data_IF_480515783117
#
_entry.id   IF_480515783117
#
_cell.length_a   1.000
_cell.length_b   1.000
_cell.length_c   1.000
_cell.angle_alpha   90.00
_cell.angle_beta   90.00
_cell.angle_gamma   90.00
#
_symmetry.space_group_name_H-M   'P 1'
#
loop_
_entity.id
_entity.type
_entity.pdbx_description
1 polymer ?
#
# COMPACT_ATOMS: atom_id res chain seq x y z
N UNK A 1 8.84 58.36 19.37
CA UNK A 1 9.31 56.76 19.32
C UNK A 1 7.70 56.26 18.63
N UNK A 2 7.35 56.10 17.92
CA UNK A 2 5.75 55.65 17.30
C UNK A 2 6.08 53.90 17.27
N UNK A 3 5.70 53.39 18.05
CA UNK A 3 5.39 51.87 18.27
C UNK A 3 4.72 51.06 17.07
N UNK A 4 4.80 50.70 15.67
CA UNK A 4 4.45 50.05 14.92
C UNK A 4 3.27 48.72 15.62
N UNK A 5 2.29 48.74 16.33
CA UNK A 5 1.91 47.09 16.27
C UNK A 5 1.12 47.03 15.24
N UNK A 6 1.84 46.16 14.61
CA UNK A 6 1.67 45.41 13.40
C UNK A 6 0.12 44.46 14.09
N UNK A 7 -0.66 44.27 13.29
CA UNK A 7 -2.04 42.99 13.80
C UNK A 7 -1.85 42.00 13.56
N UNK A 8 -1.28 40.92 14.86
CA UNK A 8 -1.46 39.83 15.18
C UNK A 8 -2.47 38.98 14.05
N UNK A 9 -3.24 39.46 13.64
CA UNK A 9 -4.16 38.48 12.84
C UNK A 9 -3.70 38.71 11.55
N UNK A 10 -2.99 39.54 11.10
CA UNK A 10 -2.79 39.02 9.54
C UNK A 10 -1.42 38.55 9.68
N UNK A 11 -0.67 37.90 9.96
CA UNK A 11 0.23 37.07 10.34
C UNK A 11 -0.13 35.43 10.12
N UNK A 12 -1.35 35.40 10.49
CA UNK A 12 -1.94 33.78 11.32
C UNK A 12 -2.95 33.42 9.86
N UNK A 13 -3.10 34.40 8.79
CA UNK A 13 -3.80 34.16 7.82
C UNK A 13 -2.64 33.66 6.45
N UNK A 14 -1.45 34.69 6.62
CA UNK A 14 -0.39 34.05 5.69
C UNK A 14 0.00 33.05 5.82
N UNK A 15 0.20 32.18 7.32
CA UNK A 15 0.52 30.85 7.73
C UNK A 15 -0.31 30.14 7.59
N UNK A 16 -1.80 30.25 7.14
CA UNK A 16 -2.62 29.06 6.20
C UNK A 16 -2.60 28.69 4.69
N UNK A 17 -1.74 29.55 4.23
CA UNK A 17 -1.87 30.00 2.82
C UNK A 17 -0.21 29.62 2.37
N UNK A 18 0.66 28.91 3.34
CA UNK A 18 2.07 28.34 3.00
C UNK A 18 1.41 26.67 3.71
N UNK A 19 -0.26 25.93 3.63
CA UNK A 19 0.09 24.76 3.39
C UNK A 19 0.52 24.34 2.31
N UNK A 20 1.32 23.64 1.57
CA UNK A 20 1.78 22.49 0.62
C UNK A 20 0.34 21.61 0.19
N UNK A 21 -0.07 22.34 -1.12
CA UNK A 21 -1.46 21.21 -1.63
C UNK A 21 -0.63 19.74 -1.34
N UNK A 22 0.06 19.51 -0.79
CA UNK A 22 0.51 17.53 -0.90
C UNK A 22 -0.58 16.82 -0.97
N UNK A 23 -1.71 16.89 -1.81
CA UNK A 23 -2.77 15.94 -1.55
C UNK A 23 -2.28 14.97 -2.85
N UNK A 24 -1.17 13.77 -2.22
CA UNK A 24 -1.12 12.59 -2.65
C UNK A 24 -1.83 11.85 -2.01
N UNK A 25 -3.24 11.69 -2.20
CA UNK A 25 -4.38 10.75 -1.77
C UNK A 25 -4.35 9.58 -2.00
N UNK A 26 -2.94 8.81 -1.28
CA UNK A 26 -2.63 7.21 -1.86
C UNK A 26 -2.79 6.94 0.20
N UNK A 27 -3.87 6.08 0.71
CA UNK A 27 -4.26 6.07 1.49
C UNK A 27 -4.72 4.42 1.64
N UNK A 28 -4.39 3.47 2.95
CA UNK A 28 -4.60 1.94 2.82
C UNK A 28 -6.07 2.53 3.63
N UNK A 29 -6.97 1.65 3.31
CA UNK A 29 -8.52 2.38 4.23
C UNK A 29 -8.76 0.96 4.64
N UNK A 30 -8.41 -0.24 4.64
CA UNK A 30 -8.98 -1.51 5.19
C UNK A 30 -8.01 -2.50 5.10
N UNK A 31 -7.94 -3.18 6.13
CA UNK A 31 -6.81 -4.11 6.06
C UNK A 31 -7.39 -5.24 6.91
N UNK A 32 -8.16 -6.48 6.26
CA UNK A 32 -8.36 -7.70 7.21
C UNK A 32 -7.63 -9.39 6.95
N UNK A 33 -7.60 -9.62 7.74
CA UNK A 33 -7.14 -11.32 7.97
C UNK A 33 -8.51 -11.93 8.55
N UNK A 34 -8.68 -13.16 7.98
CA UNK A 34 -9.84 -14.17 8.06
C UNK A 34 -8.92 -15.52 7.82
N UNK A 35 -9.46 -16.37 9.17
CA UNK A 35 -8.94 -17.28 9.53
C UNK A 35 -9.98 -18.35 8.73
N UNK A 36 -9.99 -19.48 7.30
CA UNK A 36 -10.80 -19.57 6.54
C UNK A 36 -10.66 -21.45 6.96
N UNK A 37 -9.60 -21.90 7.57
CA UNK A 37 -9.56 -23.38 8.29
C UNK A 37 -8.53 -23.51 9.12
N UNK A 38 -8.08 -24.56 9.95
CA UNK A 38 -7.00 -24.08 10.72
C UNK A 38 -5.51 -24.40 10.01
N UNK A 39 -5.69 -24.43 8.59
CA UNK A 39 -4.58 -24.39 7.62
C UNK A 39 -4.12 -22.71 6.66
N UNK A 40 -5.27 -22.35 6.78
CA UNK A 40 -5.24 -21.42 5.74
C UNK A 40 -5.96 -19.84 6.58
N UNK A 41 -5.01 -18.71 6.06
CA UNK A 41 -5.66 -17.53 6.14
C UNK A 41 -5.70 -16.70 4.51
N UNK A 42 -7.06 -15.76 4.68
CA UNK A 42 -6.78 -15.13 3.60
C UNK A 42 -7.33 -13.82 4.54
N UNK A 43 -5.77 -12.66 3.55
CA UNK A 43 -5.61 -11.77 4.23
C UNK A 43 -5.54 -10.57 2.57
N UNK A 44 -5.98 -9.24 2.90
CA UNK A 44 -6.38 -8.74 2.17
C UNK A 44 -6.16 -6.86 2.52
N UNK A 45 -5.31 -6.39 1.94
CA UNK A 45 -5.30 -5.14 2.19
C UNK A 45 -5.39 -4.18 0.91
N UNK A 46 -6.97 -3.32 1.56
CA UNK A 46 -7.51 -2.36 0.69
C UNK A 46 -6.66 -1.27 0.42
N UNK A 47 -6.83 -0.13 -0.54
CA UNK A 47 -5.95 0.80 -0.60
C UNK A 47 -6.18 1.82 -1.98
N UNK A 48 -6.46 3.03 -1.68
CA UNK A 48 -6.88 4.13 -2.91
C UNK A 48 -5.71 4.44 -3.52
N UNK A 49 -6.06 4.56 -4.50
CA UNK A 49 -4.83 5.08 -5.46
C UNK A 49 -5.21 6.21 -6.62
N UNK A 50 -4.12 7.40 -6.82
CA UNK A 50 -4.67 8.20 -7.82
C UNK A 50 -3.83 9.25 -7.99
N UNK A 51 -3.53 10.11 -9.18
CA UNK A 51 -2.67 11.30 -9.55
C UNK A 51 -3.75 12.13 -9.95
N UNK A 52 -3.20 13.75 -9.40
CA UNK A 52 -4.21 14.63 -9.88
C UNK A 52 -3.52 14.98 -11.66
N UNK A 53 -2.33 14.71 -11.65
CA UNK A 53 -2.03 15.25 -13.10
C UNK A 53 -1.28 14.25 -14.00
N UNK A 54 -1.42 13.42 -13.33
CA UNK A 54 -0.96 12.14 -14.23
C UNK A 54 -1.95 10.90 -14.59
N UNK A 55 -1.83 9.78 -15.69
CA UNK A 55 -2.16 9.25 -15.39
C UNK A 55 -1.23 7.83 -14.50
N UNK A 56 -2.00 7.18 -13.73
CA UNK A 56 -1.08 6.27 -12.91
C UNK A 56 -1.70 4.64 -14.13
N UNK A 57 0.04 3.84 -13.42
CA UNK A 57 -0.34 2.55 -13.80
C UNK A 57 0.46 1.51 -12.66
N UNK A 58 -1.07 0.54 -12.02
CA UNK A 58 -0.64 -0.30 -10.92
C UNK A 58 -0.29 -1.26 -11.47
N UNK A 59 0.25 -2.33 -10.38
CA UNK A 59 0.35 -3.92 -10.69
C UNK A 59 -0.82 -4.50 -10.49
N UNK A 60 -0.48 -5.62 -11.08
CA UNK A 60 -1.63 -6.42 -11.19
C UNK A 60 -1.69 -7.88 -10.23
N UNK A 61 -0.15 -8.01 -9.99
CA UNK A 61 0.69 -9.34 -9.32
C UNK A 61 0.97 -8.89 -8.46
N UNK A 62 1.11 -9.69 -7.00
CA UNK A 62 1.93 -9.47 -6.39
C UNK A 62 2.73 -10.58 -5.95
N UNK A 63 3.75 -10.76 -5.42
CA UNK A 63 5.21 -11.32 -5.08
C UNK A 63 5.40 -11.59 -3.63
N UNK A 64 5.43 -12.57 -2.80
CA UNK A 64 6.05 -12.46 -1.79
C UNK A 64 7.70 -12.59 -1.42
N UNK A 65 7.94 -11.94 -0.68
CA UNK A 65 9.12 -11.81 -0.55
C UNK A 65 10.24 -10.65 -1.41
N UNK A 66 9.12 -9.64 -2.12
CA UNK A 66 9.83 -8.70 -2.83
C UNK A 66 10.05 -7.73 -1.35
N UNK A 67 10.94 -6.68 -1.47
CA UNK A 67 11.29 -5.81 -0.79
C UNK A 67 11.46 -4.20 -1.35
N UNK A 68 11.35 -3.55 -0.84
CA UNK A 68 11.53 -2.11 -1.66
C UNK A 68 12.92 -1.80 -2.08
N UNK A 69 12.99 -1.12 -2.89
CA UNK A 69 14.18 -1.07 -3.71
C UNK A 69 14.14 -2.33 -4.91
N UNK A 70 14.03 -3.69 -4.86
CA UNK A 70 13.95 -4.27 -5.96
C UNK A 70 13.23 -3.68 -7.27
N UNK A 71 13.90 -4.14 -8.74
CA UNK A 71 12.78 -2.91 -9.99
C UNK A 71 11.70 -3.98 -10.44
N UNK A 72 11.15 -5.14 -9.82
CA UNK A 72 10.19 -6.09 -9.99
C UNK A 72 8.84 -5.04 -10.30
N UNK A 73 8.17 -5.06 -11.31
CA UNK A 73 6.71 -4.53 -11.46
C UNK A 73 5.92 -4.89 -10.14
N UNK A 74 5.69 -5.62 -9.83
CA UNK A 74 4.86 -6.37 -8.94
C UNK A 74 5.07 -5.63 -7.98
N UNK A 75 3.37 -6.24 -7.38
CA UNK A 75 3.45 -5.54 -5.56
C UNK A 75 4.28 -6.21 -4.58
N UNK A 76 5.23 -6.16 -3.64
CA UNK A 76 5.90 -6.94 -2.47
C UNK A 76 5.00 -7.09 -1.68
N UNK A 77 4.88 -8.36 -0.77
CA UNK A 77 4.70 -8.03 0.01
C UNK A 77 5.69 -9.67 1.32
N UNK A 78 5.46 -9.53 2.48
CA UNK A 78 5.76 -10.26 3.62
C UNK A 78 4.88 -10.92 4.17
N UNK A 79 4.66 -12.37 5.01
CA UNK A 79 4.49 -12.50 6.04
C UNK A 79 5.19 -12.75 7.24
N UNK A 80 4.17 -12.10 8.80
CA UNK A 80 4.96 -11.34 9.70
C UNK A 80 4.75 -12.64 10.69
N UNK A 81 5.82 -13.19 11.59
CA UNK A 81 5.16 -13.64 12.95
C UNK A 81 4.73 -12.28 14.04
N UNK A 82 4.29 -12.88 15.77
CA UNK A 82 4.21 -11.80 16.06
C UNK A 82 5.73 -10.73 16.69
N UNK A 83 6.35 -11.41 16.05
CA UNK A 83 7.93 -10.36 16.88
C UNK A 83 8.30 -9.39 15.24
N UNK A 84 7.27 -10.01 14.54
CA UNK A 84 7.57 -8.42 12.97
C UNK A 84 8.69 -9.62 12.40
N UNK A 85 8.81 -10.45 13.08
CA UNK A 85 9.92 -11.81 11.79
C UNK A 85 9.28 -12.11 10.93
N UNK A 86 10.18 -12.47 9.48
CA UNK A 86 9.22 -12.63 8.60
C UNK A 86 9.29 -14.12 8.14
N UNK A 87 8.25 -14.67 8.11
CA UNK A 87 7.84 -16.22 7.90
C UNK A 87 8.51 -16.50 6.71
N UNK A 88 8.65 -17.03 6.24
CA UNK A 88 9.22 -17.99 5.12
C UNK A 88 8.17 -19.02 4.78
N UNK A 89 8.46 -20.18 5.99
CA UNK A 89 7.37 -21.22 5.60
C UNK A 89 6.13 -21.17 4.75
N UNK A 90 5.27 -22.00 4.51
CA UNK A 90 4.24 -22.40 3.75
C UNK A 90 3.85 -21.66 2.31
N UNK A 91 2.70 -22.03 2.03
CA UNK A 91 2.55 -21.14 0.52
C UNK A 91 1.55 -20.34 0.50
N UNK A 92 1.91 -19.41 -0.27
CA UNK A 92 1.15 -18.14 -0.68
C UNK A 92 0.59 -17.77 -2.11
N UNK A 93 -0.61 -17.29 -2.18
CA UNK A 93 -0.99 -17.02 -3.83
C UNK A 93 -1.79 -15.41 -3.45
N UNK A 94 -1.45 -14.70 -4.47
CA UNK A 94 -1.73 -13.61 -4.33
C UNK A 94 -2.10 -12.81 -5.26
N UNK A 95 -3.21 -11.99 -5.62
CA UNK A 95 -3.79 -11.47 -6.80
C UNK A 95 -3.74 -9.74 -6.28
N UNK A 96 -3.99 -8.73 -7.24
CA UNK A 96 -4.44 -7.60 -6.74
C UNK A 96 -5.22 -7.29 -8.09
N UNK A 97 -6.48 -6.81 -6.95
CA UNK A 97 -8.16 -6.98 -7.72
C UNK A 97 -7.92 -5.33 -7.48
N UNK A 98 -8.79 -4.56 -8.53
CA UNK A 98 -8.81 -3.53 -8.82
C UNK A 98 -10.57 -3.48 -10.09
N UNK A 99 -11.44 -1.93 -9.49
CA UNK A 99 -12.10 -2.40 -11.07
C UNK A 99 -11.70 -0.89 -12.18
N UNK A 100 -10.16 -0.93 -12.21
CA UNK A 100 -9.41 -0.05 -12.50
C UNK A 100 -9.61 -0.60 -14.57
N UNK A 101 -9.76 -0.40 -15.23
CA UNK A 101 -9.08 -0.91 -17.04
C UNK A 101 -7.48 -1.29 -16.85
N UNK A 102 -7.75 -2.56 -17.21
CA UNK A 102 -6.33 -3.00 -17.50
C UNK A 102 -5.49 -2.79 -18.51
N UNK A 103 -4.42 -2.08 -19.12
CA UNK A 103 -3.77 -1.40 -20.19
C UNK A 103 -1.87 -2.01 -19.93
N UNK A 104 -2.04 -2.87 -20.86
CA UNK A 104 -0.53 -3.34 -21.10
C UNK A 104 -0.30 -3.82 -19.65
N UNK A 105 -0.91 -4.91 -19.61
CA UNK A 105 -0.57 -5.84 -17.89
C UNK A 105 -0.51 -5.23 -16.91
N UNK A 106 -1.48 -3.64 -16.76
CA UNK A 106 -1.12 -2.95 -15.78
C UNK A 106 -2.62 -2.35 -15.30
N UNK A 107 -2.88 -2.31 -14.05
CA UNK A 107 -4.51 -1.40 -14.00
C UNK A 107 -3.95 0.25 -14.41
N UNK A 108 -4.90 0.86 -15.30
CA UNK A 108 -4.71 2.12 -15.46
C UNK A 108 -5.90 3.30 -14.84
N UNK A 109 -5.14 4.15 -14.36
CA UNK A 109 -5.92 5.02 -13.71
C UNK A 109 -5.65 6.42 -14.49
N UNK A 110 -6.93 7.12 -14.89
CA UNK A 110 -6.83 8.24 -15.75
C UNK A 110 -6.84 9.19 -14.86
N UNK A 111 -6.12 10.76 -15.34
CA UNK A 111 -5.52 11.50 -14.73
C UNK A 111 -6.70 12.20 -13.60
N UNK A 112 -6.71 12.52 -12.60
CA UNK A 112 -7.65 13.07 -11.89
C UNK A 112 -8.99 12.00 -10.76
N UNK A 113 -8.15 11.16 -11.44
CA UNK A 113 -9.29 9.53 -10.96
C UNK A 113 -8.70 8.80 -9.98
N UNK A 114 -9.59 8.93 -9.11
CA UNK A 114 -9.07 7.94 -7.73
C UNK A 114 -9.85 6.25 -7.80
N UNK A 115 -8.93 5.38 -7.78
CA UNK A 115 -9.41 3.78 -7.75
C UNK A 115 -9.01 3.35 -6.62
N UNK A 116 -9.70 2.13 -6.78
CA UNK A 116 -9.33 1.21 -5.37
C UNK A 116 -8.97 0.02 -5.65
N UNK A 117 -7.50 -0.39 -4.93
CA UNK A 117 -7.15 -1.70 -5.16
C UNK A 117 -7.10 -3.07 -3.38
N UNK A 118 -7.13 -3.58 -4.11
CA UNK A 118 -7.11 -4.90 -2.74
C UNK A 118 -5.69 -6.07 -3.16
N UNK A 119 -5.04 -5.98 -2.48
CA UNK A 119 -3.90 -7.40 -2.22
C UNK A 119 -5.07 -8.42 -1.75
N UNK A 120 -4.91 -9.34 -2.34
CA UNK A 120 -5.69 -10.55 -1.82
C UNK A 120 -4.56 -11.92 -1.71
N UNK A 121 -4.47 -12.28 -0.63
CA UNK A 121 -3.26 -13.29 -0.37
C UNK A 121 -4.20 -14.82 0.41
N UNK A 122 -3.90 -15.82 -0.32
CA UNK A 122 -4.37 -16.73 0.55
C UNK A 122 -3.05 -17.75 0.71
N UNK A 123 -3.02 -17.84 1.99
CA UNK A 123 -1.47 -18.39 2.63
C UNK A 123 -1.99 -19.68 3.46
N UNK A 124 -1.29 -20.32 2.93
CA UNK A 124 -1.41 -22.08 3.78
C UNK A 124 -0.41 -22.02 4.11
N UNK A 125 -0.28 -22.44 5.58
CA UNK A 125 0.58 -23.00 6.98
C UNK A 125 1.30 -24.37 6.62
N UNK A 126 1.78 -24.22 6.59
CA UNK A 126 2.85 -25.93 6.63
C UNK A 126 2.18 -26.34 7.84
N UNK A 127 2.08 -27.95 7.54
CA UNK A 127 1.71 -29.20 8.56
C UNK A 127 2.44 -29.01 9.86
N UNK A 128 3.36 -28.98 9.77
CA UNK A 128 4.36 -28.82 11.06
C UNK A 128 4.82 -27.48 11.11
N UNK A 129 4.27 -26.35 11.88
CA UNK A 129 4.69 -25.42 11.91
C UNK A 129 4.57 -24.49 13.67
N UNK A 130 5.42 -24.18 14.23
CA UNK A 130 4.70 -23.90 15.64
C UNK A 130 4.82 -21.91 15.51
N UNK A 131 4.27 -21.65 14.41
CA UNK A 131 4.06 -20.53 13.77
C UNK A 131 2.65 -20.04 14.67
N UNK A 132 1.79 -19.69 15.62
CA UNK A 132 0.66 -19.60 15.76
C UNK A 132 -0.12 -18.44 15.47
N UNK A 133 0.96 -17.30 14.96
CA UNK A 133 -0.20 -16.00 15.39
C UNK A 133 1.23 -15.31 13.99
N UNK A 134 0.23 -14.82 12.84
CA UNK A 134 1.04 -14.25 11.71
C UNK A 134 0.13 -13.18 11.13
N UNK A 135 1.26 -12.10 10.06
CA UNK A 135 0.06 -10.83 9.57
C UNK A 135 0.84 -10.97 8.69
N UNK A 136 0.19 -10.65 7.46
CA UNK A 136 0.57 -9.83 5.81
C UNK A 136 0.96 -8.16 6.18
N UNK A 137 2.72 -8.00 5.91
CA UNK A 137 2.99 -6.48 5.19
C UNK A 137 3.25 -6.41 3.64
N UNK A 138 2.62 -4.94 3.35
CA UNK A 138 2.99 -4.77 1.83
C UNK A 138 4.58 -4.22 2.21
N UNK A 139 5.65 -4.52 1.35
CA UNK A 139 7.13 -4.47 1.27
C UNK A 139 6.78 -3.76 0.23
N UNK A 140 6.37 -3.60 -1.05
CA UNK A 140 6.95 -3.17 -2.09
C UNK A 140 5.78 -2.47 -2.86
N UNK A 141 5.38 -1.30 -3.45
CA UNK A 141 4.24 -1.14 -4.22
C UNK A 141 4.82 -0.31 -5.60
N UNK A 142 5.40 -0.64 -6.60
CA UNK A 142 5.07 0.33 -7.47
C UNK A 142 4.29 0.52 -8.28
N UNK A 143 4.43 1.76 -9.25
CA UNK A 143 3.76 2.16 -9.74
C UNK A 143 4.40 3.25 -11.05
N UNK A 144 4.09 3.02 -12.17
CA UNK A 144 4.08 4.69 -13.08
C UNK A 144 2.99 5.62 -13.18
N UNK A 145 3.58 6.86 -13.33
CA UNK A 145 2.85 7.54 -13.63
C UNK A 145 3.81 8.27 -15.12
N UNK A 146 2.08 8.46 -15.91
CA UNK A 146 2.77 8.97 -17.81
C UNK A 146 1.59 10.28 -17.67
N UNK A 147 2.63 10.71 -18.39
CA UNK A 147 1.80 12.06 -19.40
C UNK A 147 2.18 12.37 -20.79
N UNK A 148 2.00 12.65 -21.84
CA UNK A 148 1.84 12.82 -22.90
C UNK A 148 3.85 12.95 -23.27
N UNK A 149 4.37 13.46 -22.24
CA UNK A 149 5.50 13.42 -22.37
C UNK A 149 7.01 12.88 -21.84
N UNK A 150 6.11 12.17 -20.64
CA UNK A 150 6.96 11.56 -19.70
C UNK A 150 6.42 10.12 -18.85
N UNK A 151 7.49 9.02 -18.90
CA UNK A 151 7.11 7.80 -17.89
C UNK A 151 7.61 8.49 -16.94
N UNK A 152 7.49 7.82 -15.44
CA UNK A 152 7.60 8.25 -14.12
C UNK A 152 7.63 7.23 -13.62
N UNK A 153 8.87 5.88 -13.29
CA UNK A 153 8.76 4.89 -12.36
C UNK A 153 9.00 5.40 -11.38
N UNK A 154 7.89 5.22 -10.16
CA UNK A 154 8.14 5.28 -9.15
C UNK A 154 7.75 3.75 -7.74
N UNK A 155 7.70 4.25 -6.41
CA UNK A 155 7.10 3.31 -5.47
C UNK A 155 6.52 3.92 -4.06
N UNK A 156 5.73 3.74 -3.59
CA UNK A 156 5.85 4.07 -2.28
C UNK A 156 6.69 4.41 -1.39
N UNK A 157 6.61 5.06 -0.51
CA UNK A 157 7.75 4.99 0.50
C UNK A 157 7.51 4.19 1.18
N UNK A 158 9.09 3.48 1.78
CA UNK A 158 8.65 2.58 2.82
C UNK A 158 7.91 2.79 4.58
N UNK A 159 8.23 4.55 5.05
CA UNK A 159 7.78 5.00 6.06
C UNK A 159 6.33 4.86 6.04
N UNK A 160 5.58 5.42 4.61
CA UNK A 160 3.76 4.82 4.57
C UNK A 160 3.83 2.98 4.13
N UNK A 161 4.18 2.41 3.53
CA UNK A 161 4.12 0.75 3.50
C UNK A 161 3.88 0.38 5.17
N UNK A 162 4.00 1.21 6.28
CA UNK A 162 3.99 0.08 7.47
C UNK A 162 2.09 -0.08 7.68
N UNK A 163 1.37 1.26 7.13
CA UNK A 163 0.39 1.07 7.62
C UNK A 163 -0.60 0.14 6.29
N UNK A 164 0.27 -0.50 5.57
CA UNK A 164 0.02 -1.47 4.90
C UNK A 164 0.03 -2.96 5.09
N UNK A 165 -0.14 -3.49 6.71
CA UNK A 165 -0.37 -4.62 7.58
C UNK A 165 -1.71 -4.91 8.05
N UNK A 166 -1.54 -6.40 7.51
CA UNK A 166 -3.15 -6.40 7.96
C UNK A 166 -2.97 -6.74 9.76
N UNK A 167 -4.21 -7.24 10.64
CA UNK A 167 -3.98 -7.44 12.22
C UNK A 167 -3.30 -8.56 11.86
N UNK A 168 -3.29 -9.00 13.26
CA UNK A 168 -2.85 -10.75 13.86
C UNK A 168 -3.68 -11.32 13.87
N UNK A 169 -3.41 -12.31 13.08
CA UNK A 169 -3.99 -13.62 13.69
C UNK A 169 -3.47 -14.37 14.46
N UNK A 170 -4.30 -15.33 15.13
CA UNK A 170 -4.02 -16.84 15.98
C UNK A 170 -4.85 -17.60 15.67
N UNK A 171 -3.91 -18.75 15.39
CA UNK A 171 -4.49 -19.71 15.00
C UNK A 171 -4.25 -20.74 16.55
N UNK A 172 -5.80 -21.24 16.91
CA UNK A 172 -5.78 -22.33 17.59
C UNK A 172 -5.43 -23.07 16.94
N UNK A 173 -4.52 -24.40 17.78
CA UNK A 173 -3.87 -25.60 16.85
C UNK A 173 -4.39 -26.28 18.37
#
# INVERSE_FOLDING_TARGET
MRKYLFPLPVLLVILSMLIPNLTFAYFSTNQTATVINDSQILFTVTYKFGFKKYNGMMPIGAVRGLEFGNPSPYLGYKILDKQGKTVIDGTAYSIVLSDAKVVNNSYYIPKGVLKTFTLVTLYSLPKETSINDVSLRVTSLPFMMQNEKKEIMAKMNPSELQYYTTPIVHLDK
#
